data_IF_396713890837
#
_entry.id   IF_396713890837
#
_cell.length_a   1.000
_cell.length_b   1.000
_cell.length_c   1.000
_cell.angle_alpha   90.00
_cell.angle_beta   90.00
_cell.angle_gamma   90.00
#
_symmetry.space_group_name_H-M   'P 1'
#
loop_
_entity.id
_entity.type
_entity.pdbx_description
1 polymer ?
#
# COMPACT_ATOMS: atom_id res chain seq x y z
N UNK A 1 -1.98 -18.66 -6.19
CA UNK A 1 -3.51 -18.49 -5.63
C UNK A 1 -4.48 -18.89 -6.47
N UNK A 2 -5.36 -19.48 -6.33
CA UNK A 2 -6.86 -20.08 -7.69
C UNK A 2 -8.38 -18.93 -7.45
N UNK A 3 -8.17 -18.93 -6.17
CA UNK A 3 -8.83 -17.37 -5.78
C UNK A 3 -8.99 -15.97 -5.96
N UNK A 4 -10.02 -15.72 -6.42
CA UNK A 4 -10.30 -14.29 -6.58
C UNK A 4 -10.63 -13.23 -5.52
N UNK A 5 -9.13 -13.13 -4.48
CA UNK A 5 -9.38 -11.93 -3.26
C UNK A 5 -8.58 -11.16 -3.20
N UNK A 6 -9.05 -10.27 -2.25
CA UNK A 6 -8.21 -8.72 -2.42
C UNK A 6 -7.22 -9.11 -0.97
N UNK A 7 -7.21 -9.99 -0.40
CA UNK A 7 -6.02 -10.76 0.49
C UNK A 7 -5.08 -10.72 -0.63
N UNK A 8 -4.90 -11.23 -1.92
CA UNK A 8 -3.49 -12.18 -2.22
C UNK A 8 -2.66 -10.98 -2.81
N UNK A 9 -2.79 -9.93 -2.52
CA UNK A 9 -1.97 -8.55 -2.44
C UNK A 9 -0.99 -8.36 -1.54
N UNK A 10 -1.53 -8.95 -0.37
CA UNK A 10 -0.59 -9.02 0.91
C UNK A 10 0.08 -10.04 0.89
N UNK A 11 0.32 -11.05 0.26
CA UNK A 11 0.76 -12.50 0.27
C UNK A 11 2.53 -12.61 0.06
N UNK A 12 3.13 -12.92 1.35
CA UNK A 12 4.56 -13.03 1.17
C UNK A 12 5.35 -13.90 0.08
N UNK A 13 4.98 -13.31 -1.13
CA UNK A 13 5.91 -13.97 -2.35
C UNK A 13 7.34 -14.04 -2.52
N UNK A 14 7.99 -15.35 -1.88
CA UNK A 14 9.08 -15.39 -1.93
C UNK A 14 10.36 -14.90 -2.78
N UNK A 15 9.95 -14.46 -3.95
CA UNK A 15 10.44 -13.19 -5.20
C UNK A 15 10.39 -11.69 -4.72
N UNK A 16 9.85 -11.65 -3.63
CA UNK A 16 10.10 -10.36 -2.51
C UNK A 16 11.01 -10.43 -2.04
N UNK A 17 12.17 -9.82 -2.52
CA UNK A 17 13.51 -9.43 -1.99
C UNK A 17 13.90 -8.37 -1.46
N UNK A 18 13.39 -7.09 -2.03
CA UNK A 18 13.68 -5.60 -1.39
C UNK A 18 12.92 -5.76 -0.22
N UNK A 19 13.24 -5.01 0.94
CA UNK A 19 12.35 -4.20 2.06
C UNK A 19 11.76 -3.32 1.80
N UNK A 20 11.53 -2.68 0.94
CA UNK A 20 10.16 -1.78 0.52
C UNK A 20 9.77 -2.37 -1.01
N UNK A 21 8.57 -1.64 -0.29
CA UNK A 21 7.21 -2.50 -1.49
C UNK A 21 6.54 -1.29 -1.88
N UNK A 22 6.59 -1.21 -3.19
CA UNK A 22 4.90 -0.17 -4.07
C UNK A 22 3.88 -1.21 -4.18
N UNK A 23 3.12 -0.86 -3.57
CA UNK A 23 1.53 -1.60 -3.79
C UNK A 23 0.85 -0.67 -4.72
N UNK A 24 0.57 -0.89 -5.58
CA UNK A 24 -0.22 -0.13 -6.93
C UNK A 24 -1.87 -0.69 -7.33
N UNK A 25 -3.05 -0.42 -7.21
CA UNK A 25 -3.41 -0.49 -8.49
C UNK A 25 -3.40 -0.73 -9.42
N UNK A 26 -4.30 -1.23 -10.72
CA UNK A 26 -4.38 -1.55 -12.14
C UNK A 26 -4.66 -0.73 -13.11
N UNK A 27 -5.50 0.36 -12.38
CA UNK A 27 -6.11 1.10 -13.13
C UNK A 27 -5.28 2.71 -12.70
N UNK A 28 -4.60 3.07 -12.31
CA UNK A 28 -3.99 4.48 -11.75
C UNK A 28 -2.10 4.79 -12.57
N UNK A 29 -1.47 5.83 -12.55
CA UNK A 29 -0.37 6.22 -13.37
C UNK A 29 0.33 7.30 -12.17
N UNK A 30 1.53 7.13 -11.84
CA UNK A 30 1.80 7.94 -11.15
C UNK A 30 3.52 8.95 -11.83
N UNK A 31 3.64 9.77 -11.80
CA UNK A 31 4.75 10.49 -11.79
C UNK A 31 6.07 9.90 -11.29
N UNK A 32 7.20 9.05 -12.08
CA UNK A 32 8.12 8.90 -11.17
C UNK A 32 8.91 9.19 -10.75
N UNK A 33 9.04 11.06 -10.67
CA UNK A 33 9.45 12.05 -9.86
C UNK A 33 8.78 11.82 -8.54
N UNK A 34 7.46 11.37 -8.14
CA UNK A 34 6.71 11.42 -6.99
C UNK A 34 6.63 10.07 -6.39
N UNK A 35 6.85 8.90 -7.33
CA UNK A 35 7.11 7.45 -6.91
C UNK A 35 8.49 7.38 -5.96
N UNK A 36 9.46 8.24 -6.67
CA UNK A 36 11.00 7.92 -6.13
C UNK A 36 10.98 8.73 -4.96
N UNK A 37 10.22 10.34 -4.95
CA UNK A 37 10.16 10.45 -3.55
C UNK A 37 9.36 10.09 -2.33
N UNK A 38 8.44 9.52 -2.55
CA UNK A 38 7.62 8.60 -2.13
C UNK A 38 8.17 7.72 -1.20
N UNK A 39 9.73 6.96 -2.26
CA UNK A 39 10.61 6.06 -1.83
C UNK A 39 11.18 6.85 -0.80
N UNK A 40 12.32 7.85 -1.14
CA UNK A 40 13.20 8.70 -0.60
C UNK A 40 12.58 9.16 1.06
N UNK A 41 11.26 9.39 0.93
CA UNK A 41 11.09 9.77 2.17
C UNK A 41 10.57 8.48 3.22
N UNK A 42 9.78 7.45 2.14
CA UNK A 42 10.30 6.18 3.27
C UNK A 42 11.64 5.59 3.66
N UNK A 43 12.47 5.63 3.18
CA UNK A 43 13.81 4.92 3.20
C UNK A 43 14.58 6.10 4.53
N UNK A 44 14.52 7.61 4.27
CA UNK A 44 14.87 8.41 5.09
C UNK A 44 14.96 8.02 6.80
N UNK A 45 13.55 8.93 7.00
CA UNK A 45 12.91 8.46 8.23
C UNK A 45 11.52 7.67 8.82
N UNK A 46 11.04 7.20 7.82
CA UNK A 46 9.45 6.94 7.52
C UNK A 46 9.40 5.51 7.55
N UNK A 47 10.86 4.77 7.80
CA UNK A 47 10.68 3.18 7.21
C UNK A 47 9.44 2.11 7.98
N UNK A 48 9.17 2.83 8.80
CA UNK A 48 7.98 1.98 9.34
C UNK A 48 6.65 2.62 9.49
N UNK A 49 6.65 3.39 8.95
CA UNK A 49 5.33 3.97 8.51
C UNK A 49 4.91 3.24 7.13
N UNK A 50 3.59 4.16 7.21
CA UNK A 50 2.57 3.75 5.35
C UNK A 50 2.94 5.04 4.88
N UNK A 51 3.71 5.45 4.01
CA UNK A 51 3.73 5.72 2.84
C UNK A 51 3.14 6.02 1.79
N UNK A 52 2.09 7.03 1.65
CA UNK A 52 0.86 7.34 0.54
C UNK A 52 1.07 8.66 -0.05
N UNK A 53 -0.17 8.82 -0.79
CA UNK A 53 -0.58 10.21 -1.63
C UNK A 53 -1.68 10.65 -1.27
N UNK A 54 -1.89 12.12 -0.75
CA UNK A 54 -2.98 12.73 0.15
C UNK A 54 -4.13 12.60 -0.97
N UNK A 55 -4.30 12.49 -2.01
CA UNK A 55 -5.47 11.85 -2.86
C UNK A 55 -6.12 10.86 -2.64
N UNK A 56 -5.68 10.27 -2.25
CA UNK A 56 -6.32 8.21 -1.75
C UNK A 56 -6.04 8.21 -0.56
N UNK A 57 -5.87 9.62 0.66
CA UNK A 57 -6.28 9.54 1.61
C UNK A 57 -7.72 9.72 2.32
N UNK A 58 -8.15 8.78 3.12
CA UNK A 58 -9.33 8.53 3.99
C UNK A 58 -9.22 8.68 5.33
N UNK A 59 -10.42 9.09 6.00
CA UNK A 59 -10.32 8.70 7.51
C UNK A 59 -11.46 7.90 8.15
N UNK A 60 -11.33 7.20 9.56
CA UNK A 60 -12.16 7.47 10.36
C UNK A 60 -12.83 8.13 11.17
N UNK A 61 -13.36 8.40 11.72
CA UNK A 61 -14.30 9.36 12.06
C UNK A 61 -15.33 9.24 13.57
N UNK A 62 -14.85 9.39 14.94
CA UNK A 62 -16.41 9.31 15.40
C UNK A 62 -17.74 9.87 15.39
N UNK A 63 -18.86 8.77 15.48
CA UNK A 63 -20.31 9.78 15.64
C UNK A 63 -21.03 9.97 16.67
N UNK A 64 -21.12 11.03 16.74
CA UNK A 64 -22.01 11.13 18.32
C UNK A 64 -23.28 10.89 18.19
N UNK A 65 -23.59 10.24 17.99
CA UNK A 65 -25.07 9.67 17.69
C UNK A 65 -25.05 8.16 18.24
N UNK A 66 -23.93 7.30 18.47
CA UNK A 66 -23.90 5.98 18.76
C UNK A 66 -22.49 5.54 18.82
N UNK A 67 -22.09 6.46 19.26
CA UNK A 67 -20.22 5.85 19.59
C UNK A 67 -19.97 4.92 18.44
N UNK A 68 -20.33 5.21 17.35
CA UNK A 68 -19.93 4.12 16.16
C UNK A 68 -18.82 5.11 15.86
N UNK A 69 -18.03 4.70 14.58
CA UNK A 69 -17.03 5.45 13.93
C UNK A 69 -17.67 5.37 12.02
N UNK A 70 -17.45 6.12 11.64
CA UNK A 70 -17.48 6.48 10.17
C UNK A 70 -16.53 6.59 9.45
N UNK A 71 -16.79 5.89 8.11
CA UNK A 71 -15.25 5.69 7.07
C UNK A 71 -15.98 6.84 6.40
N UNK A 72 -15.05 8.05 6.13
CA UNK A 72 -15.07 9.37 5.15
C UNK A 72 -13.89 9.28 4.32
N UNK A 73 -14.28 8.99 2.86
CA UNK A 73 -13.29 9.04 2.13
C UNK A 73 -12.99 10.76 1.76
N UNK A 74 -12.16 11.46 2.42
CA UNK A 74 -11.50 12.76 2.39
C UNK A 74 -11.32 13.64 1.12
N UNK A 75 -12.19 14.02 0.55
CA UNK A 75 -11.03 15.45 -0.53
C UNK A 75 -10.81 16.39 0.69
N UNK A 76 -9.34 16.78 0.53
CA UNK A 76 -8.55 18.16 1.65
C UNK A 76 -9.29 19.02 1.94
N UNK A 77 -10.45 19.48 1.96
CA UNK A 77 -11.21 20.86 2.05
C UNK A 77 -12.44 20.53 3.56
N UNK A 78 -12.32 19.24 4.04
CA UNK A 78 -13.90 18.88 4.85
C UNK A 78 -13.56 19.04 6.40
N UNK A 79 -12.53 19.10 6.70
CA UNK A 79 -12.80 18.26 8.16
C UNK A 79 -11.28 19.46 9.21
N UNK A 80 -10.40 19.93 8.62
CA UNK A 80 -9.57 21.01 9.10
C UNK A 80 -8.76 22.30 8.74
N UNK A 81 -8.93 23.74 9.28
CA UNK A 81 -8.22 24.46 8.98
C UNK A 81 -7.00 24.49 9.46
N UNK A 82 -6.35 23.81 9.59
CA UNK A 82 -4.94 23.61 9.63
C UNK A 82 -3.63 22.34 9.35
N UNK A 83 -4.92 22.13 7.99
CA UNK A 83 -4.17 20.80 6.78
C UNK A 83 -5.26 19.91 6.29
N UNK A 84 -4.17 18.65 5.79
CA UNK A 84 -5.26 17.68 5.31
C UNK A 84 -4.32 16.61 6.41
N UNK A 85 -5.74 15.82 7.35
CA UNK A 85 -4.84 14.61 7.94
C UNK A 85 -5.93 13.52 7.34
N UNK A 86 -4.83 12.68 7.56
CA UNK A 86 -5.79 11.22 7.09
C UNK A 86 -5.34 10.06 8.03
N UNK A 87 -6.19 9.05 8.32
CA UNK A 87 -6.02 7.61 9.62
C UNK A 87 -6.03 6.20 8.32
N UNK A 88 -6.07 6.66 6.83
CA UNK A 88 -6.15 5.92 5.77
C UNK A 88 -5.52 6.20 4.93
N UNK A 89 -4.86 5.13 4.24
CA UNK A 89 -4.30 5.87 2.96
C UNK A 89 -4.60 4.54 2.12
N UNK A 90 -4.92 4.26 0.79
CA UNK A 90 -5.33 3.62 0.06
C UNK A 90 -3.63 2.41 -0.31
N UNK A 91 -4.11 1.43 -0.86
CA UNK A 91 -2.92 0.66 -1.42
C UNK A 91 -2.42 0.80 -2.66
N UNK A 92 -2.95 2.22 -3.23
CA UNK A 92 -2.75 2.33 -4.38
C UNK A 92 -1.69 3.31 -4.59
N UNK A 93 -0.23 3.01 -5.32
CA UNK A 93 0.94 3.81 -5.09
C UNK A 93 1.24 3.79 -3.28
N UNK A 94 1.07 2.82 -2.35
CA UNK A 94 1.11 2.75 -1.29
C UNK A 94 2.58 2.32 -0.99
N UNK A 95 4.12 2.95 -0.53
CA UNK A 95 4.98 2.27 0.21
C UNK A 95 5.18 1.98 1.62
N UNK A 96 5.53 0.88 2.10
CA UNK A 96 5.40 -0.18 3.25
C UNK A 96 6.95 -0.84 3.18
N UNK A 97 6.98 -1.14 4.46
CA UNK A 97 8.09 -2.70 5.17
C UNK A 97 7.52 -4.15 4.32
N UNK A 98 7.96 -4.77 3.56
CA UNK A 98 7.61 -5.80 3.63
C UNK A 98 7.36 -6.87 4.56
N UNK A 99 8.17 -6.96 5.35
CA UNK A 99 7.57 -7.63 7.15
C UNK A 99 5.83 -7.60 7.01
N UNK A 100 5.26 -6.35 6.48
CA UNK A 100 3.40 -6.37 6.87
C UNK A 100 3.15 -7.64 5.92
N UNK A 101 3.83 -7.50 5.05
CA UNK A 101 3.00 -8.70 4.43
C UNK A 101 2.77 -10.22 4.67
N UNK A 102 3.99 -10.56 5.16
CA UNK A 102 4.07 -11.69 6.45
C UNK A 102 3.05 -11.60 7.56
N UNK A 103 2.97 -10.18 8.36
CA UNK A 103 2.30 -9.88 9.14
C UNK A 103 0.89 -10.09 9.11
N UNK A 104 0.15 -9.25 7.54
CA UNK A 104 -0.71 -9.33 7.16
C UNK A 104 -1.23 -10.88 6.97
N UNK A 105 -0.31 -11.80 6.07
CA UNK A 105 -0.68 -12.80 6.12
C UNK A 105 -1.14 -14.61 7.06
N UNK A 106 0.24 -13.83 8.36
CA UNK A 106 0.37 -15.36 9.14
C UNK A 106 0.03 -14.65 10.92
N UNK A 107 0.18 -13.38 11.14
CA UNK A 107 -0.26 -12.88 12.35
C UNK A 107 -0.96 -12.13 12.56
N UNK A 108 -2.18 -11.97 11.44
CA UNK A 108 -2.86 -10.89 11.85
C UNK A 108 -4.63 -12.54 12.07
N UNK A 109 -5.34 -11.82 12.85
CA UNK A 109 -6.85 -13.08 13.61
C UNK A 109 -7.37 -13.31 12.39
N UNK A 110 -7.77 -14.68 11.61
CA UNK A 110 -8.32 -14.81 10.72
C UNK A 110 -9.82 -14.44 10.51
N UNK A 111 -10.43 -14.04 11.26
CA UNK A 111 -11.06 -13.82 11.19
C UNK A 111 -11.42 -12.00 9.96
N UNK A 112 -10.20 -11.54 10.86
CA UNK A 112 -10.06 -9.94 9.46
C UNK A 112 -10.01 -10.13 7.84
N UNK A 113 -9.15 -11.57 8.09
CA UNK A 113 -9.47 -11.63 6.33
C UNK A 113 -9.94 -12.30 5.83
N UNK A 114 -10.69 -13.05 6.91
CA UNK A 114 -12.43 -14.05 6.35
C UNK A 114 -13.32 -12.57 6.06
N UNK A 115 -13.58 -11.68 7.01
CA UNK A 115 -14.50 -10.33 6.57
C UNK A 115 -14.42 -9.42 5.24
N UNK A 116 -12.65 -9.67 4.99
CA UNK A 116 -12.37 -8.66 3.52
C UNK A 116 -12.60 -9.85 2.49
N UNK A 117 -12.55 -11.18 2.57
CA UNK A 117 -12.91 -12.23 1.85
C UNK A 117 -14.57 -12.11 1.85
N UNK A 118 -15.35 -12.13 2.00
CA UNK A 118 -16.58 -12.13 2.66
C UNK A 118 -17.69 -10.32 1.95
N UNK A 119 -16.73 -9.77 2.34
CA UNK A 119 -17.23 -8.26 1.90
C UNK A 119 -16.48 -7.89 0.10
N UNK A 120 -15.30 -8.70 -0.35
CA UNK A 120 -14.67 -8.34 -1.39
C UNK A 120 -14.34 -6.50 -1.68
N UNK A 121 -13.74 -6.33 -0.43
CA UNK A 121 -13.76 -4.77 -0.13
C UNK A 121 -12.51 -4.93 1.49
N UNK A 122 -12.20 -3.62 1.82
CA UNK A 122 -11.72 -3.36 2.84
C UNK A 122 -10.22 -4.20 3.47
N UNK A 123 -10.00 -4.58 2.15
CA UNK A 123 -8.50 -5.43 2.69
C UNK A 123 -7.44 -4.04 2.62
N UNK A 124 -7.89 -2.63 2.24
CA UNK A 124 -6.94 -1.38 2.76
C UNK A 124 -7.41 -1.16 3.86
N UNK A 125 -8.14 -0.56 4.38
CA UNK A 125 -8.30 -0.16 5.82
C UNK A 125 -7.88 -1.20 7.03
N UNK A 126 -7.64 -2.54 6.99
CA UNK A 126 -7.59 -3.37 7.45
C UNK A 126 -5.87 -3.65 7.10
N UNK A 127 -5.19 -3.03 6.80
CA UNK A 127 -3.76 -3.02 6.04
C UNK A 127 -3.13 -2.05 7.31
N UNK A 128 -4.13 -0.91 6.81
CA UNK A 128 -3.96 0.71 8.23
C UNK A 128 -3.86 -0.14 9.28
N UNK A 129 -4.66 -0.78 10.03
CA UNK A 129 -4.99 -1.47 11.02
C UNK A 129 -3.69 -2.04 11.22
N UNK A 130 -3.13 -2.72 10.68
CA UNK A 130 -2.22 -3.73 10.87
C UNK A 130 -1.21 -2.81 11.24
N UNK A 131 -0.88 -1.89 10.40
CA UNK A 131 0.03 -1.14 10.95
C UNK A 131 0.45 -0.36 12.19
N UNK A 132 -1.18 0.49 11.69
CA UNK A 132 -0.99 1.54 12.65
C UNK A 132 -1.38 0.72 14.31
N UNK A 133 -1.10 -0.82 14.22
CA UNK A 133 -1.55 -1.36 15.80
C UNK A 133 0.00 -1.56 16.10
N UNK A 134 0.66 -2.24 15.10
CA UNK A 134 2.14 -2.56 15.30
C UNK A 134 2.74 -1.04 15.72
N UNK A 135 2.77 0.13 15.29
CA UNK A 135 3.95 1.23 15.24
C UNK A 135 3.64 1.96 16.33
N UNK A 136 2.07 2.22 16.29
CA UNK A 136 1.47 2.97 17.17
C UNK A 136 1.47 4.15 16.41
N UNK A 137 1.86 4.42 15.03
CA UNK A 137 1.56 5.74 14.46
C UNK A 137 0.59 5.88 13.11
N UNK A 138 0.80 6.81 12.68
CA UNK A 138 -0.36 7.64 11.51
C UNK A 138 0.68 7.17 10.27
N UNK A 139 -0.46 7.15 9.12
CA UNK A 139 0.59 7.22 7.73
C UNK A 139 1.37 8.52 7.28
N UNK A 140 1.85 8.78 6.53
CA UNK A 140 3.18 9.83 5.98
C UNK A 140 2.06 9.99 4.72
N UNK A 141 1.91 11.28 4.12
CA UNK A 141 1.32 11.27 3.16
C UNK A 141 1.83 12.70 2.64
N UNK A 142 1.92 12.13 1.36
CA UNK A 142 2.83 13.14 0.11
C UNK A 142 1.55 14.25 -0.61
N UNK A 143 1.90 15.30 -0.93
CA UNK A 143 0.67 15.83 -1.51
C UNK A 143 1.64 15.96 -3.34
N UNK A 144 0.86 14.87 -3.77
CA UNK A 144 1.22 14.48 -5.30
C UNK A 144 -0.31 13.70 -6.17
N UNK A 145 -0.38 13.90 -6.74
CA UNK A 145 -1.65 13.27 -7.56
C UNK A 145 -1.56 12.61 -9.26
N UNK A 146 -1.95 11.56 -9.22
CA UNK A 146 -2.32 10.42 -10.11
C UNK A 146 -2.65 10.91 -11.45
N UNK A 147 -2.54 10.25 -12.25
CA UNK A 147 -3.19 10.38 -13.44
C UNK A 147 -4.26 8.78 -14.13
N UNK A 148 -5.31 9.13 -13.11
CA UNK A 148 -6.48 7.81 -13.33
C UNK A 148 -6.88 7.20 -14.88
N UNK A 149 -6.66 5.83 -14.79
CA UNK A 149 -7.05 5.51 -16.47
C UNK A 149 -8.67 5.18 -15.86
N UNK A 150 -9.93 5.27 -16.43
CA UNK A 150 -11.22 4.85 -16.81
C UNK A 150 -11.34 3.44 -16.79
N UNK A 151 -11.24 2.23 -16.19
CA UNK A 151 -11.03 1.23 -16.28
C UNK A 151 -12.39 0.27 -15.61
N UNK A 152 -13.27 1.45 -15.16
CA UNK A 152 -14.28 0.48 -14.20
C UNK A 152 -13.77 0.23 -12.56
N UNK A 153 -14.33 -0.16 -11.83
CA UNK A 153 -14.16 -0.17 -10.15
C UNK A 153 -14.98 -0.55 -9.49
N UNK A 154 -14.19 -1.15 -8.54
CA UNK A 154 -15.08 -1.88 -7.11
C UNK A 154 -16.09 -1.01 -6.41
N UNK A 155 -15.30 0.29 -6.54
CA UNK A 155 -16.14 1.81 -5.80
C UNK A 155 -17.26 2.14 -6.74
N UNK A 156 -17.51 1.96 -7.42
CA UNK A 156 -18.84 2.33 -8.11
C UNK A 156 -20.13 1.34 -7.66
N UNK A 157 -19.52 0.72 -6.80
CA UNK A 157 -21.21 -0.31 -6.01
C UNK A 157 -21.82 0.39 -5.09
N UNK A 158 -22.74 0.60 -4.82
CA UNK A 158 -23.72 1.38 -4.07
C UNK A 158 -23.81 0.90 -2.49
N UNK A 159 -22.89 -0.12 -1.97
CA UNK A 159 -23.11 -0.21 -0.69
C UNK A 159 -21.56 0.02 -0.23
N UNK A 160 -20.71 0.43 -1.64
CA UNK A 160 -19.29 0.73 -0.97
C UNK A 160 -18.79 1.38 0.10
N UNK A 161 -18.96 2.23 0.21
CA UNK A 161 -19.35 3.15 1.90
C UNK A 161 -19.68 2.58 2.86
N UNK A 162 -20.67 2.08 3.05
CA UNK A 162 -21.50 1.35 3.87
C UNK A 162 -21.04 0.22 4.23
N UNK A 163 -20.31 -0.28 3.22
CA UNK A 163 -19.34 -1.79 3.49
C UNK A 163 -17.84 -1.35 4.16
N UNK A 164 -17.37 -0.31 3.91
CA UNK A 164 -16.36 0.34 4.94
C UNK A 164 -16.63 0.82 5.71
N UNK A 165 -17.38 1.42 6.09
CA UNK A 165 -17.71 1.84 7.91
C UNK A 165 -17.96 0.33 8.27
N UNK A 166 -18.67 -0.37 8.05
CA UNK A 166 -19.24 -1.84 8.78
C UNK A 166 -17.73 -2.07 9.11
N UNK A 167 -16.42 -2.76 7.63
CA UNK A 167 -15.40 -2.81 8.23
C UNK A 167 -14.56 -2.94 9.02
N UNK A 168 -14.78 -1.05 9.13
CA UNK A 168 -13.83 -0.01 9.96
C UNK A 168 -14.79 -0.60 11.72
N UNK A 169 -16.10 -0.87 11.83
CA UNK A 169 -16.17 -0.85 13.45
C UNK A 169 -16.07 -2.45 14.06
N UNK A 170 -16.07 -3.19 12.60
CA UNK A 170 -15.95 -4.70 13.00
C UNK A 170 -14.47 -5.17 13.52
N UNK A 171 -13.31 -4.46 12.78
CA UNK A 171 -11.77 -4.55 13.07
C UNK A 171 -11.87 -4.08 14.10
N UNK A 172 -12.23 -2.80 14.55
CA UNK A 172 -12.08 -2.13 16.16
C UNK A 172 -12.67 -2.95 16.96
N UNK A 173 -13.97 -4.24 17.07
CA UNK A 173 -14.20 -5.12 18.02
C UNK A 173 -13.17 -6.69 17.90
N UNK A 174 -12.35 -7.28 16.13
CA UNK A 174 -11.33 -8.11 16.41
C UNK A 174 -10.00 -7.36 17.22
N UNK A 175 -9.55 -6.15 16.93
CA UNK A 175 -8.72 -5.41 17.58
C UNK A 175 -8.05 -5.08 19.02
N UNK A 176 -10.07 -5.71 19.43
CA UNK A 176 -10.07 -4.93 20.93
C UNK A 176 -9.96 -3.68 20.97
N UNK A 177 -9.86 -2.53 19.65
CA UNK A 177 -9.94 -1.49 19.98
C UNK A 177 -9.72 -0.53 19.07
N UNK A 178 -9.50 0.61 18.60
CA UNK A 178 -9.32 1.66 17.58
C UNK A 178 -7.50 1.98 17.42
N UNK A 179 -7.18 1.30 16.79
CA UNK A 179 -5.29 1.55 16.77
C UNK A 179 -5.04 2.44 15.39
N UNK A 180 -5.97 2.83 14.45
CA UNK A 180 -6.05 4.19 13.79
C UNK A 180 -5.49 5.07 14.38
N UNK A 181 -4.35 5.85 14.02
CA UNK A 181 -3.64 7.38 13.83
C UNK A 181 -3.71 7.92 12.73
N UNK A 182 -3.81 9.09 12.97
CA UNK A 182 -3.83 10.55 12.15
C UNK A 182 -2.19 10.66 11.88
N UNK A 183 -2.45 11.74 10.10
CA UNK A 183 -1.26 11.57 9.66
C UNK A 183 0.16 12.08 10.68
N UNK A 184 1.20 11.04 10.40
CA UNK A 184 2.47 11.78 11.31
C UNK A 184 2.76 12.90 10.42
N UNK A 185 2.99 12.66 8.85
CA UNK A 185 3.73 14.18 8.61
C UNK A 185 2.84 14.31 7.15
N UNK A 186 2.69 15.52 6.51
CA UNK A 186 2.63 16.19 5.17
C UNK A 186 3.83 16.42 5.17
N UNK A 187 4.16 16.11 3.10
CA UNK A 187 5.10 16.28 2.88
C UNK A 187 5.25 16.88 1.35
N UNK A 188 5.58 17.19 0.40
CA UNK A 188 5.30 18.06 -0.92
C UNK A 188 6.36 17.12 -1.55
N UNK A 189 6.31 17.06 -3.10
CA UNK A 189 7.28 16.21 -3.67
C UNK A 189 8.49 17.72 -4.17
N UNK A 190 7.94 18.78 -3.66
CA UNK A 190 9.33 20.48 -3.89
C UNK A 190 10.15 20.38 -2.40
N UNK A 191 9.47 19.44 -1.78
CA UNK A 191 10.28 19.35 -0.38
C UNK A 191 11.76 18.56 -0.54
N UNK A 192 13.05 18.66 0.55
CA UNK A 192 13.87 17.96 0.92
C UNK A 192 13.72 17.05 1.80
N UNK A 193 13.74 15.70 1.49
CA UNK A 193 13.94 14.83 2.11
C UNK A 193 14.79 14.80 4.15
N UNK A 194 15.49 15.59 3.81
CA UNK A 194 15.80 16.08 5.06
C UNK A 194 15.81 16.92 5.89
N UNK A 195 15.09 18.05 5.68
CA UNK A 195 13.93 18.39 6.47
C UNK A 195 12.73 17.66 6.93
N UNK A 196 12.06 16.24 6.48
CA UNK A 196 11.14 15.90 6.93
C UNK A 196 11.14 15.64 8.72
N UNK A 197 11.10 16.52 9.33
CA UNK A 197 11.02 15.85 10.98
C UNK A 197 9.39 15.18 11.02
N UNK A 198 9.60 14.60 12.11
CA UNK A 198 7.95 14.30 12.47
C UNK A 198 7.66 14.76 13.33
N UNK A 199 5.54 14.84 13.15
CA UNK A 199 5.24 15.70 13.67
C UNK A 199 4.18 15.56 14.80
N UNK A 200 4.68 16.05 16.07
CA UNK A 200 3.70 15.30 16.98
C UNK A 200 2.21 15.40 17.00
N UNK A 201 1.16 13.82 17.15
CA UNK A 201 0.21 13.51 16.13
C UNK A 201 -0.67 14.30 16.55
N UNK A 202 -1.72 14.56 15.44
CA UNK A 202 -2.84 15.00 15.69
C UNK A 202 -3.78 14.87 16.62
N UNK A 203 -3.35 13.92 17.39
CA UNK A 203 -4.49 12.79 18.12
C UNK A 203 -4.57 13.46 19.80
N UNK A 204 -4.12 15.03 19.55
CA UNK A 204 -4.30 15.15 21.21
C UNK A 204 -5.48 16.37 20.87
N UNK A 205 -5.24 16.92 19.84
CA UNK A 205 -7.00 17.81 19.14
C UNK A 205 -8.28 16.79 19.39
N UNK A 206 -7.72 15.67 19.05
CA UNK A 206 -9.17 14.90 19.30
C UNK A 206 -9.30 14.05 20.74
N UNK A 207 -8.29 13.95 21.73
CA UNK A 207 -8.32 13.44 22.80
C UNK A 207 -9.18 14.20 24.13
N UNK A 208 -9.34 15.40 23.28
CA UNK A 208 -10.55 16.39 24.71
C UNK A 208 -11.91 16.08 24.70
N UNK A 209 -12.26 14.90 23.74
CA UNK A 209 -13.22 14.28 24.44
C UNK A 209 -12.64 12.65 25.14
N UNK A 210 -12.97 13.18 26.48
CA UNK A 210 -12.39 11.92 27.27
C UNK A 210 -13.90 10.94 27.36
N UNK A 211 -13.97 10.05 27.73
CA UNK A 211 -14.86 8.85 28.01
C UNK A 211 -15.16 8.51 29.32
N UNK A 212 -16.09 8.98 30.06
CA UNK A 212 -16.97 8.99 31.22
C UNK A 212 -17.24 7.29 31.00
N UNK A 213 -16.41 6.07 31.59
CA UNK A 213 -16.97 4.79 31.41
C UNK A 213 -17.54 4.89 32.42
N UNK A 214 -19.07 4.16 32.37
CA UNK A 214 -20.28 4.53 33.61
C UNK A 214 -20.03 3.07 33.82
N UNK A 215 -19.30 2.72 34.83
CA UNK A 215 -19.55 0.96 35.07
C UNK A 215 -20.67 0.55 36.11
N UNK A 216 -20.92 -0.32 35.22
CA UNK A 216 -22.02 -1.22 35.39
C UNK A 216 -21.73 -2.55 35.47
N UNK A 217 -21.21 -3.22 36.54
CA UNK A 217 -21.07 -4.61 37.18
C UNK A 217 -21.82 -5.35 36.53
N UNK A 218 -21.62 -5.87 35.26
CA UNK A 218 -21.80 -7.42 34.96
C UNK A 218 -20.70 -7.86 35.26
N UNK A 219 -20.71 -9.11 35.47
CA UNK A 219 -19.72 -10.23 35.39
C UNK A 219 -20.05 -10.65 33.89
N UNK A 220 -19.05 -10.43 33.05
CA UNK A 220 -18.61 -11.23 31.76
C UNK A 220 -17.29 -12.27 31.93
N UNK A 221 -17.88 -13.18 31.82
CA UNK A 221 -16.45 -14.12 32.34
C UNK A 221 -15.95 -13.94 30.68
N UNK A 222 -14.69 -13.76 31.50
CA UNK A 222 -13.49 -13.55 30.46
C UNK A 222 -13.07 -14.83 29.62
N UNK A 223 -13.37 -15.07 28.17
CA UNK A 223 -12.68 -15.69 27.53
C UNK A 223 -11.27 -14.85 27.07
N UNK A 224 -10.53 -15.81 27.34
CA UNK A 224 -8.96 -15.82 27.07
C UNK A 224 -9.04 -15.15 25.40
N UNK A 225 -9.34 -14.13 24.92
CA UNK A 225 -8.71 -14.38 23.55
C UNK A 225 -7.12 -13.54 23.47
N UNK A 226 -6.29 -14.77 23.84
CA UNK A 226 -5.02 -14.37 23.93
C UNK A 226 -4.53 -13.39 23.52
N UNK A 227 -4.11 -12.44 24.39
CA UNK A 227 -3.14 -11.09 24.73
C UNK A 227 -1.24 -11.54 24.32
N UNK A 228 -1.07 -13.38 24.17
CA UNK A 228 0.19 -13.44 23.73
C UNK A 228 0.13 -13.25 22.18
N UNK A 229 -0.37 -13.24 21.68
CA UNK A 229 -0.22 -13.01 19.93
C UNK A 229 0.17 -11.83 19.87
N UNK A 230 0.00 -10.49 20.85
CA UNK A 230 0.64 -9.25 20.21
C UNK A 230 1.29 -9.27 20.92
N UNK A 231 2.16 -9.71 22.25
CA UNK A 231 3.62 -9.78 22.77
C UNK A 231 4.45 -10.19 21.72
N UNK A 232 4.08 -11.33 21.16
CA UNK A 232 5.34 -12.03 19.56
C UNK A 232 5.57 -10.86 18.53
N UNK A 233 4.67 -10.39 18.63
CA UNK A 233 4.47 -8.96 17.34
C UNK A 233 5.37 -8.03 17.35
N UNK A 234 5.47 -7.42 19.06
CA UNK A 234 6.03 -6.35 19.34
C UNK A 234 7.91 -7.03 19.19
N UNK A 235 8.03 -7.91 20.09
CA UNK A 235 9.82 -9.09 20.23
C UNK A 235 10.22 -8.84 18.58
N UNK A 236 10.14 -8.88 17.82
CA UNK A 236 10.39 -9.14 16.58
C UNK A 236 10.85 -7.51 15.58
N UNK A 237 10.82 -6.99 16.13
CA UNK A 237 10.69 -5.49 15.37
C UNK A 237 12.44 -5.00 15.57
N UNK A 238 13.21 -5.36 16.22
CA UNK A 238 14.45 -4.88 16.44
C UNK A 238 15.38 -5.70 15.55
N UNK A 239 15.88 -6.19 14.46
CA UNK A 239 16.74 -6.62 13.75
C UNK A 239 17.53 -5.67 13.07
N UNK A 240 18.33 -5.63 13.78
CA UNK A 240 19.57 -4.52 13.31
C UNK A 240 19.92 -4.62 11.67
N UNK A 241 19.79 -3.26 11.21
CA UNK A 241 20.20 -2.79 9.95
C UNK A 241 21.44 -4.00 9.54
N UNK A 242 21.23 -4.71 8.53
CA UNK A 242 22.71 -4.96 7.38
C UNK A 242 22.92 -4.20 6.51
N UNK A 243 23.61 -3.48 6.58
CA UNK A 243 24.39 -2.03 5.32
C UNK A 243 24.91 -2.85 4.51
N UNK A 244 24.07 -3.18 3.48
CA UNK A 244 24.76 -3.55 2.28
C UNK A 244 23.64 -3.01 1.54
N UNK A 245 24.07 -1.48 1.09
CA UNK A 245 23.37 -1.33 -0.26
C UNK A 245 23.97 -1.53 -1.85
N UNK A 246 23.20 -2.64 -2.82
CA UNK A 246 23.76 -2.44 -3.99
C UNK A 246 22.94 -3.06 -4.61
N UNK A 247 23.62 -3.42 -5.96
CA UNK A 247 22.80 -4.42 -7.01
C UNK A 247 23.46 -5.84 -6.87
N UNK A 248 23.00 -6.70 -6.87
CA UNK A 248 23.09 -7.84 -5.83
C UNK A 248 24.18 -8.72 -7.19
N UNK A 249 23.87 -8.49 -8.37
CA UNK A 249 24.70 -8.59 -9.41
C UNK A 249 25.91 -7.75 -10.30
N UNK A 250 27.10 -7.86 -10.59
CA UNK A 250 28.60 -6.56 -10.80
C UNK A 250 27.75 -6.55 -12.14
N UNK A 251 26.77 -5.41 -12.96
CA UNK A 251 27.43 -4.96 -14.27
C UNK A 251 28.25 -4.97 -14.74
N UNK A 252 29.01 -5.58 -15.61
CA UNK A 252 30.08 -5.95 -16.03
C UNK A 252 30.10 -4.74 -17.15
N UNK A 253 30.91 -3.83 -17.51
CA UNK A 253 30.75 -3.32 -18.40
C UNK A 253 30.97 -3.75 -19.66
N UNK A 254 30.78 -3.65 -21.09
CA UNK A 254 30.87 -4.07 -22.18
C UNK A 254 31.83 -3.54 -22.93
N UNK A 255 32.19 -1.94 -22.85
CA UNK A 255 33.70 -1.24 -23.21
C UNK A 255 34.84 -1.18 -22.22
N UNK A 256 35.68 -1.21 -23.62
CA UNK A 256 37.15 -1.47 -22.46
C UNK A 256 37.40 -0.22 -21.99
N UNK A 257 37.06 0.91 -21.72
CA UNK A 257 37.27 1.88 -20.97
C UNK A 257 36.48 1.93 -19.35
N UNK A 258 35.83 0.83 -18.77
CA UNK A 258 34.84 0.44 -17.37
C UNK A 258 33.91 1.04 -18.22
N UNK A 259 33.21 1.83 -18.48
CA UNK A 259 32.11 2.87 -18.71
C UNK A 259 30.84 2.09 -18.69
N UNK A 260 29.77 2.50 -17.75
CA UNK A 260 28.79 1.51 -17.46
C UNK A 260 27.75 2.18 -18.90
N UNK A 261 27.32 1.63 -20.21
CA UNK A 261 26.33 2.23 -20.78
C UNK A 261 25.24 1.63 -19.96
N UNK A 262 23.95 2.85 -20.06
CA UNK A 262 22.67 2.55 -19.65
C UNK A 262 22.09 1.05 -20.38
N UNK A 263 22.59 0.69 -21.69
CA UNK A 263 21.82 -0.57 -22.58
C UNK A 263 22.48 -1.74 -21.28
N UNK A 264 23.53 -1.96 -20.63
CA UNK A 264 24.27 -2.10 -19.80
C UNK A 264 23.19 -2.77 -18.88
N UNK A 265 23.11 -2.05 -17.96
CA UNK A 265 22.36 -2.25 -17.01
C UNK A 265 20.38 -2.52 -17.57
N UNK A 266 19.99 -2.43 -18.51
CA UNK A 266 19.01 -2.53 -19.45
C UNK A 266 18.62 -4.20 -19.57
N UNK A 267 19.51 -4.80 -19.81
CA UNK A 267 20.24 -5.91 -20.47
C UNK A 267 19.96 -7.19 -19.32
N UNK A 268 20.31 -6.59 -17.69
CA UNK A 268 19.99 -7.63 -17.02
C UNK A 268 18.42 -7.82 -16.53
N UNK A 269 17.24 -7.00 -16.99
CA UNK A 269 16.15 -7.20 -17.14
C UNK A 269 15.67 -7.71 -18.48
N UNK A 270 15.99 -7.60 -19.61
CA UNK A 270 15.54 -8.26 -20.67
C UNK A 270 16.85 -8.64 -21.70
N UNK A 271 16.72 -10.00 -20.67
CA UNK A 271 17.56 -11.12 -21.25
C UNK A 271 17.87 -11.61 -22.76
N UNK A 272 18.60 -11.80 -23.49
CA UNK A 272 18.58 -12.37 -25.04
C UNK A 272 17.92 -13.53 -24.62
N UNK A 273 17.37 -14.39 -24.10
CA UNK A 273 16.31 -15.32 -23.99
C UNK A 273 14.81 -14.94 -24.49
N UNK A 274 14.40 -13.46 -23.31
CA UNK A 274 13.38 -13.39 -23.63
C UNK A 274 13.18 -12.28 -25.07
N UNK A 275 13.97 -11.59 -25.50
CA UNK A 275 14.25 -10.92 -26.71
C UNK A 275 14.28 -11.84 -28.33
N UNK A 276 15.04 -13.39 -27.14
CA UNK A 276 14.69 -14.57 -28.55
C UNK A 276 13.70 -14.95 -28.76
N UNK A 277 12.59 -15.42 -27.54
CA UNK A 277 11.20 -15.85 -27.83
C UNK A 277 10.15 -14.56 -28.29
N UNK A 278 10.19 -13.40 -27.55
CA UNK A 278 9.76 -12.46 -28.87
C UNK A 278 9.50 -12.09 -30.11
N UNK A 279 10.68 -12.38 -30.52
CA UNK A 279 11.18 -12.46 -31.89
C UNK A 279 10.84 -13.63 -32.66
N UNK A 280 10.36 -14.95 -31.88
CA UNK A 280 10.19 -15.96 -32.86
C UNK A 280 8.67 -16.36 -32.71
N UNK A 281 8.10 -15.81 -31.76
CA UNK A 281 6.24 -15.88 -31.14
C UNK A 281 6.08 -14.93 -32.30
N UNK A 282 6.30 -13.48 -32.76
CA UNK A 282 6.38 -12.61 -33.74
C UNK A 282 6.26 -12.93 -34.95
N UNK A 283 7.26 -13.57 -35.07
CA UNK A 283 7.34 -14.21 -36.60
C UNK A 283 6.03 -15.21 -36.67
N UNK A 284 6.25 -16.28 -35.99
CA UNK A 284 5.03 -17.59 -35.82
C UNK A 284 3.91 -17.06 -35.52
N UNK A 285 3.36 -15.80 -35.22
CA UNK A 285 2.38 -14.65 -35.27
C UNK A 285 2.10 -14.50 -36.82
N UNK A 286 3.08 -13.56 -37.04
CA UNK A 286 3.00 -13.16 -38.36
C UNK A 286 2.74 -13.96 -39.73
N UNK A 287 3.46 -15.13 -39.35
CA UNK A 287 3.22 -16.21 -40.52
C UNK A 287 1.70 -16.96 -40.34
N UNK A 288 0.99 -17.46 -39.38
CA UNK A 288 0.16 -17.42 -39.24
C UNK A 288 -1.16 -16.23 -40.07
N UNK A 289 -0.66 -15.36 -39.55
CA UNK A 289 -1.60 -13.99 -40.06
C UNK A 289 -1.11 -13.96 -41.73
N UNK A 290 -0.24 -14.71 -41.87
CA UNK A 290 -0.17 -14.29 -43.49
C UNK A 290 -0.88 -15.48 -44.41
N UNK A 291 -0.65 -16.48 -43.59
CA UNK A 291 -1.91 -17.99 -44.21
C UNK A 291 -3.12 -17.44 -44.46
N UNK A 292 -3.76 -16.64 -43.34
CA UNK A 292 -5.32 -16.75 -43.31
C UNK A 292 -5.64 -15.32 -44.04
N UNK A 293 -4.62 -14.38 -44.00
CA UNK A 293 -5.19 -13.21 -45.10
C UNK A 293 -4.24 -12.69 -46.33
N UNK A 294 -4.62 -12.67 -47.27
CA UNK A 294 -3.56 -12.27 -48.52
C UNK A 294 -3.34 -11.07 -48.82
N UNK A 295 -2.04 -10.81 -48.45
CA UNK A 295 -1.29 -8.99 -48.15
C UNK A 295 -2.06 -8.57 -49.83
N UNK A 296 -3.17 -7.93 -49.78
CA UNK A 296 -3.24 -6.95 -50.93
C UNK A 296 -1.91 -6.36 -51.43
N UNK A 297 -1.93 -5.89 -52.93
CA UNK A 297 -0.98 -5.35 -53.79
C UNK A 297 -0.53 -3.73 -53.20
N UNK A 298 -1.28 -3.41 -52.56
CA UNK A 298 -0.91 -1.94 -51.75
C UNK A 298 0.38 -1.69 -50.75
N UNK A 299 0.31 -2.93 -50.43
CA UNK A 299 1.70 -3.05 -49.18
C UNK A 299 3.02 -3.02 -49.98
N UNK A 300 3.43 -3.17 -51.13
CA UNK A 300 4.80 -3.39 -51.74
C UNK A 300 5.39 -2.06 -51.93
N UNK A 301 4.97 -1.02 -51.43
CA UNK A 301 5.27 0.34 -51.92
C UNK A 301 6.21 0.83 -50.84
N UNK A 302 6.66 0.04 -49.70
CA UNK A 302 7.39 0.58 -48.29
C UNK A 302 8.65 -0.21 -48.86
N UNK A 303 9.34 0.02 -49.46
CA UNK A 303 10.72 -0.40 -49.66
C UNK A 303 11.70 1.15 -49.86
#
# INVERSE_FOLDING_TARGET
>A
MKTNSLNNRFYPHNEIRTDCIINMDDDSDMPYSDMAFAIDTWRGHFFNNLVGFSHLGSNHIPTYINVTLQYVHSNKRLLSKNGAFYSIVHPSWLVFHRRYLYQYTYKLPQSARDLVESLTNCDDILFNFLVANITKQGPVVIDAWEKPYNLGGLWKRRTHMETRTLCLNKFVEIFGGMPLKYTTKEARTEDSVDSLSEVSSLDDDFAGMHLESTSSDEEVTDNEMNSNVWSEIESESDGEFLEDHGIVEQVTPISEDGTINPIDCYRHFIIDEIISLMVRETNRYAEQYLLTHKLNKRSKNLQ
#
